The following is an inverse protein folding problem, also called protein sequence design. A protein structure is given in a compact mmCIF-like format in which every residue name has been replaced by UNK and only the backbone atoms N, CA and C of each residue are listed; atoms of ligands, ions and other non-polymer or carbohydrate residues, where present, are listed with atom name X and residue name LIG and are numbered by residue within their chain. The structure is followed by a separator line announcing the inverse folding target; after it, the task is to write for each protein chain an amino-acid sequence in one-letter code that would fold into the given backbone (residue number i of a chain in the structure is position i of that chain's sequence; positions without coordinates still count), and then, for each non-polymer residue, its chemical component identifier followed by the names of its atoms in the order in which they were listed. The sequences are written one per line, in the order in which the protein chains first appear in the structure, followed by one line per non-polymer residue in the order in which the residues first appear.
data_IF_460103368417
#
_entry.id   IF_460103368417
#
_cell.length_a   1.000
_cell.length_b   1.000
_cell.length_c   1.000
_cell.angle_alpha   90.00
_cell.angle_beta   90.00
_cell.angle_gamma   90.00
#
_symmetry.space_group_name_H-M   'P 1'
#
loop_
_entity.id
_entity.type
_entity.pdbx_description
1 polymer ?
#
# COMPACT_ATOMS: atom_id res chain seq x y z
N UNK A 1 -9.29 -3.51 -15.31
CA UNK A 1 -7.90 -4.86 -14.51
C UNK A 1 -6.69 -4.76 -15.50
N UNK A 2 -6.25 -4.25 -16.39
CA UNK A 2 -5.06 -4.58 -16.58
C UNK A 2 -4.29 -3.18 -16.20
N UNK A 3 -5.25 -1.91 -16.12
CA UNK A 3 -4.16 -0.70 -14.93
C UNK A 3 -3.97 -0.73 -13.77
N UNK A 4 -4.65 -1.96 -13.14
CA UNK A 4 -4.79 -1.49 -11.65
C UNK A 4 -3.31 -2.57 -11.33
N UNK A 5 -3.63 -4.05 -11.88
CA UNK A 5 -2.06 -4.72 -11.56
C UNK A 5 -0.98 -4.35 -11.94
N UNK A 6 -0.70 -3.36 -13.44
CA UNK A 6 0.40 -2.71 -13.55
C UNK A 6 0.80 -1.78 -12.39
N UNK A 7 0.01 -1.30 -11.67
CA UNK A 7 0.15 0.08 -10.72
C UNK A 7 0.32 -1.21 -9.31
N UNK A 8 -0.11 -2.13 -8.96
CA UNK A 8 0.33 -3.05 -8.03
C UNK A 8 1.76 -3.46 -7.93
N UNK A 9 2.29 -4.06 -9.18
CA UNK A 9 3.34 -4.44 -9.60
C UNK A 9 4.61 -3.20 -9.16
N UNK A 10 4.01 -1.87 -9.98
CA UNK A 10 5.36 -1.02 -10.43
C UNK A 10 5.26 -0.51 -8.21
N UNK A 11 4.52 -0.48 -7.56
CA UNK A 11 4.10 0.10 -6.75
C UNK A 11 5.10 -0.91 -5.50
N UNK A 12 4.85 -2.23 -5.69
CA UNK A 12 5.77 -3.55 -4.94
C UNK A 12 7.14 -3.20 -5.07
N UNK A 13 7.24 -2.61 -6.11
CA UNK A 13 9.02 -2.69 -6.44
C UNK A 13 9.55 -0.68 -6.13
N UNK A 14 8.06 0.10 -6.24
CA UNK A 14 8.56 1.19 -5.15
C UNK A 14 9.00 1.73 -3.71
N UNK A 15 8.13 1.00 -3.23
CA UNK A 15 8.01 0.86 -1.99
C UNK A 15 9.09 0.93 -1.41
N UNK A 16 9.73 -0.24 -1.48
CA UNK A 16 11.27 -0.68 -1.16
C UNK A 16 12.13 0.07 -0.68
N UNK A 17 12.29 1.21 -1.73
CA UNK A 17 13.16 2.32 -2.14
C UNK A 17 13.06 3.42 -0.77
N UNK A 18 11.87 3.90 -0.90
CA UNK A 18 11.39 4.75 0.42
C UNK A 18 11.61 4.14 1.75
N UNK A 19 11.03 2.77 1.91
CA UNK A 19 11.21 2.48 3.33
C UNK A 19 12.94 2.42 3.54
N UNK A 20 13.47 2.25 2.74
CA UNK A 20 15.15 2.63 3.10
C UNK A 20 15.63 3.64 3.26
N UNK A 21 15.01 5.00 2.57
CA UNK A 21 15.24 6.36 3.04
C UNK A 21 14.68 6.61 4.30
N UNK A 22 13.22 6.17 4.72
CA UNK A 22 13.11 6.68 5.97
C UNK A 22 14.06 5.82 6.89
N UNK A 23 14.12 4.47 7.31
CA UNK A 23 15.26 3.92 7.93
C UNK A 23 16.58 4.65 8.05
N UNK A 24 17.03 5.26 7.18
CA UNK A 24 18.41 5.85 6.40
C UNK A 24 18.14 7.21 7.33
N UNK A 25 17.04 7.23 7.81
CA UNK A 25 17.32 9.27 8.45
C UNK A 25 17.01 9.83 6.92
N UNK A 26 16.63 10.03 5.78
CA UNK A 26 16.73 10.53 4.94
C UNK A 26 15.48 10.86 4.53
N UNK A 27 14.78 11.63 5.59
CA UNK A 27 13.40 12.18 5.34
C UNK A 27 12.85 12.91 4.20
N UNK A 28 13.81 13.92 3.89
CA UNK A 28 13.62 14.95 2.45
C UNK A 28 13.23 13.80 1.00
N UNK A 29 14.50 13.09 0.88
CA UNK A 29 14.20 12.18 0.00
C UNK A 29 13.16 11.18 0.15
N UNK A 30 12.70 10.64 1.21
CA UNK A 30 11.73 9.91 1.49
C UNK A 30 10.37 10.21 1.44
N UNK A 31 10.24 11.29 1.85
CA UNK A 31 8.50 11.82 1.40
C UNK A 31 8.69 12.63 0.20
N UNK A 32 9.43 12.94 -0.66
CA UNK A 32 9.54 13.61 -2.22
C UNK A 32 9.29 12.37 -3.01
N UNK A 33 9.87 10.97 -2.73
CA UNK A 33 9.60 9.63 -3.55
C UNK A 33 8.06 9.40 -3.10
N UNK A 34 7.62 9.22 -1.84
CA UNK A 34 6.63 8.98 -1.35
C UNK A 34 5.35 10.09 -1.53
N UNK A 35 5.64 11.11 -1.70
CA UNK A 35 4.52 11.89 -2.53
C UNK A 35 4.34 11.65 -3.93
N UNK A 36 5.59 11.09 -4.88
CA UNK A 36 5.46 11.38 -6.10
C UNK A 36 4.29 10.08 -6.31
N UNK A 37 4.38 8.68 -5.27
CA UNK A 37 3.47 7.87 -5.47
C UNK A 37 2.45 7.53 -4.95
N UNK A 38 2.30 8.45 -3.75
CA UNK A 38 1.08 9.04 -3.33
C UNK A 38 -0.67 8.60 -3.70
N UNK A 39 -0.92 9.49 -4.71
CA UNK A 39 -2.11 9.20 -5.33
C UNK A 39 -2.52 7.93 -6.15
N UNK A 40 -1.56 7.48 -6.33
CA UNK A 40 -1.27 5.89 -6.96
C UNK A 40 -1.56 4.91 -6.02
N UNK A 41 -0.65 5.24 -4.92
CA UNK A 41 -0.99 4.16 -3.91
C UNK A 41 -2.38 4.10 -3.17
N UNK A 42 -2.67 5.35 -3.06
CA UNK A 42 -4.14 5.79 -2.38
C UNK A 42 -5.35 5.03 -3.33
N UNK A 43 -5.31 4.67 -4.48
CA UNK A 43 -6.19 4.70 -5.61
C UNK A 43 -6.00 2.96 -5.55
N UNK A 44 -5.19 2.63 -5.33
CA UNK A 44 -4.32 0.94 -5.21
C UNK A 44 -5.43 0.86 -4.55
N UNK A 45 -5.10 1.14 -2.68
CA UNK A 45 -5.88 0.67 -1.40
C UNK A 45 -7.25 1.17 -1.54
N UNK A 46 -7.22 2.24 -2.03
CA UNK A 46 -9.44 2.37 -2.27
C UNK A 46 -9.62 1.24 -3.08
N UNK A 47 -9.54 1.00 -4.35
CA UNK A 47 -9.39 -0.11 -5.39
C UNK A 47 -9.84 -1.44 -5.00
N UNK A 48 -8.45 -1.63 -3.78
CA UNK A 48 -8.57 -3.23 -3.26
C UNK A 48 -9.58 -2.90 -1.92
N UNK A 49 -9.92 -2.20 -1.45
CA UNK A 49 -11.03 -1.71 -0.34
C UNK A 49 -12.49 -2.03 -0.79
N UNK A 50 -12.58 -1.70 -2.04
CA UNK A 50 -13.94 -1.49 -2.60
C UNK A 50 -14.30 -3.21 -3.35
N UNK A 51 -12.84 -3.68 -3.94
CA UNK A 51 -12.93 -5.31 -4.31
C UNK A 51 -13.53 -6.33 -2.99
N UNK A 52 -12.76 -6.13 -1.36
CA UNK A 52 -13.24 -6.77 -0.66
C UNK A 52 -14.20 -8.05 -0.56
N UNK A 53 -15.30 -7.44 -0.78
CA UNK A 53 -16.72 -7.91 -0.64
C UNK A 53 -17.26 -8.97 -1.36
N UNK A 54 -16.98 -8.66 -3.06
CA UNK A 54 -16.13 -9.62 -3.92
C UNK A 54 -15.05 -10.84 -3.88
N UNK A 55 -14.19 -10.35 -3.21
CA UNK A 55 -13.20 -11.19 -2.57
C UNK A 55 -13.64 -11.88 -1.61
N UNK A 56 -14.42 -11.48 -0.62
CA UNK A 56 -14.68 -12.25 0.42
C UNK A 56 -16.14 -13.10 -0.30
N UNK A 57 -16.70 -13.25 -1.09
CA UNK A 57 -17.41 -13.85 -1.66
C UNK A 57 -17.07 -15.23 -2.34
N UNK A 58 -15.79 -15.21 -2.41
CA UNK A 58 -14.71 -16.40 -2.75
C UNK A 58 -14.22 -17.25 -1.84
N UNK A 59 -14.15 -16.26 -0.58
CA UNK A 59 -13.62 -17.23 0.27
C UNK A 59 -11.82 -16.88 1.52
N UNK A 60 -11.76 -15.64 1.12
CA UNK A 60 -10.67 -15.52 1.49
C UNK A 60 -10.31 -14.40 2.64
N UNK A 61 -11.98 -14.52 3.09
CA UNK A 61 -11.96 -13.40 4.48
C UNK A 61 -11.11 -12.37 4.89
N UNK A 62 -11.08 -11.48 3.88
CA UNK A 62 -10.20 -10.32 4.25
C UNK A 62 -10.89 -9.08 5.68
N UNK A 63 -10.53 -8.72 6.50
CA UNK A 63 -10.95 -7.61 7.03
C UNK A 63 -11.21 -6.23 6.37
N UNK A 64 -12.07 -5.82 6.25
CA UNK A 64 -12.02 -4.37 5.53
C UNK A 64 -11.47 -3.88 6.36
N UNK A 65 -12.02 -3.27 7.36
CA UNK A 65 -11.69 -2.54 8.45
C UNK A 65 -9.92 -2.42 9.00
N UNK A 66 -9.25 -3.97 8.88
CA UNK A 66 -8.10 -3.93 9.23
C UNK A 66 -7.19 -2.84 8.05
N UNK A 67 -8.00 -3.24 6.64
CA UNK A 67 -6.78 -2.51 5.20
C UNK A 67 -7.18 -0.59 5.42
N UNK A 68 -8.20 -0.54 5.92
CA UNK A 68 -9.10 0.52 6.13
C UNK A 68 -8.08 1.34 7.04
N UNK A 69 -7.38 0.90 8.19
CA UNK A 69 -6.58 1.55 9.27
C UNK A 69 -5.33 1.60 8.88
N UNK A 70 -5.07 0.66 8.22
CA UNK A 70 -3.33 0.55 7.35
C UNK A 70 -3.46 1.66 6.12
N UNK A 71 -4.66 2.10 5.68
CA UNK A 71 -4.59 3.47 4.93
C UNK A 71 -4.43 4.55 5.76
N UNK A 72 -5.03 4.52 6.89
CA UNK A 72 -5.21 5.48 7.57
C UNK A 72 -3.84 5.66 8.46
N UNK A 73 -2.65 4.80 9.05
CA UNK A 73 -1.68 5.03 9.59
C UNK A 73 -0.61 5.34 8.47
N UNK A 74 -0.87 4.84 7.17
CA UNK A 74 -0.01 5.95 5.91
C UNK A 74 -0.27 7.39 5.76
N UNK A 75 -1.28 7.42 5.35
CA UNK A 75 -1.72 9.10 6.03
C UNK A 75 -1.35 9.73 6.92
N UNK A 76 -1.65 9.24 8.47
CA UNK A 76 -0.95 9.72 9.35
C UNK A 76 0.57 10.06 9.53
N UNK A 77 1.49 8.72 9.34
CA UNK A 77 2.75 8.92 8.75
C UNK A 77 3.41 9.69 8.04
N UNK A 78 2.45 9.90 7.08
CA UNK A 78 3.17 10.82 5.84
C UNK A 78 2.45 12.18 6.53
N UNK A 79 1.47 12.71 6.70
CA UNK A 79 1.24 13.90 7.27
C UNK A 79 1.89 14.44 8.57
N UNK A 80 1.73 13.91 8.85
CA UNK A 80 2.98 14.13 10.67
C UNK A 80 4.45 14.03 10.40
N UNK A 81 4.68 13.85 9.41
CA UNK A 81 6.04 13.29 8.90
C UNK A 81 7.22 12.73 10.13
N UNK A 82 6.81 11.10 10.51
CA UNK A 82 6.45 10.38 11.11
C UNK A 82 7.61 9.24 10.34
N UNK A 83 9.29 9.27 10.12
CA UNK A 83 10.00 8.45 9.34
C UNK A 83 9.56 7.05 10.25
N UNK A 84 9.03 6.56 11.29
CA UNK A 84 9.61 5.48 11.72
C UNK A 84 7.93 4.50 11.50
N UNK A 85 6.64 5.80 11.89
CA UNK A 85 5.56 5.44 11.59
C UNK A 85 5.13 4.86 10.17
N UNK A 86 5.65 5.52 9.07
CA UNK A 86 5.79 5.38 7.90
C UNK A 86 6.45 4.72 6.89
N UNK A 87 7.51 4.57 7.89
CA UNK A 87 8.19 3.25 7.68
C UNK A 87 7.83 1.72 7.67
N UNK A 88 7.30 1.78 9.15
CA UNK A 88 6.88 0.25 9.64
C UNK A 88 5.41 0.28 8.89
N UNK A 89 4.56 1.11 8.79
CA UNK A 89 3.31 0.76 8.03
C UNK A 89 3.14 0.70 6.53
N UNK A 90 4.52 0.77 5.81
CA UNK A 90 4.83 0.65 4.48
C UNK A 90 5.30 -0.77 4.38
N UNK A 91 6.47 -1.24 5.00
CA UNK A 91 6.45 -2.78 5.46
C UNK A 91 6.00 -3.62 5.85
N UNK A 92 5.08 -3.48 7.05
CA UNK A 92 4.32 -4.84 7.44
C UNK A 92 2.74 -4.26 7.60
N UNK A 93 2.19 -3.08 6.67
CA UNK A 93 0.63 -3.14 6.31
C UNK A 93 0.46 -3.73 5.03
N UNK A 94 1.16 -2.05 4.57
CA UNK A 94 0.78 -1.70 3.02
C UNK A 94 1.26 -2.63 2.15
N UNK A 95 2.84 -3.16 2.11
CA UNK A 95 3.67 -4.16 1.49
C UNK A 95 2.95 -5.16 1.13
N UNK A 96 2.25 -6.00 2.82
CA UNK A 96 1.58 -7.19 2.77
C UNK A 96 -0.24 -7.18 2.21
N UNK A 97 -0.53 -6.35 2.31
CA UNK A 97 -1.94 -5.70 1.19
C UNK A 97 -2.05 -6.03 -0.32
N UNK A 98 -0.57 -4.95 -0.55
CA UNK A 98 -0.17 -4.55 -1.91
C UNK A 98 0.00 -6.22 -2.37
N UNK A 99 0.79 -7.20 -1.71
CA UNK A 99 1.06 -8.11 -2.57
C UNK A 99 0.22 -9.79 -2.20
N UNK A 100 -0.84 -9.36 -1.24
CA UNK A 100 -2.24 -10.22 -1.41
C UNK A 100 -3.12 -9.94 -2.59
N UNK A 101 -3.07 -8.57 -2.63
CA UNK A 101 -3.84 -8.04 -3.98
C UNK A 101 -3.33 -8.52 -5.40
N UNK A 102 -1.91 -8.42 -5.35
CA UNK A 102 -1.31 -9.00 -6.47
C UNK A 102 -1.74 -10.32 -6.37
N UNK A 103 -1.62 -10.87 -5.64
CA UNK A 103 -1.91 -12.77 -5.74
C UNK A 103 -3.18 -12.79 -5.79
N UNK A 104 -4.10 -12.09 -5.76
CA UNK A 104 -5.73 -12.51 -5.93
C UNK A 104 -5.58 -11.71 -7.73
N UNK A 105 -5.20 -10.49 -7.62
CA UNK A 105 -5.18 -10.60 -9.26
C UNK A 105 -5.50 -11.81 -10.43
N UNK A 106 -3.81 -12.01 -10.19
CA UNK A 106 -3.48 -13.12 -10.76
C UNK A 106 -4.18 -14.63 -11.06
N UNK A 107 -5.18 -14.80 -9.63
CA UNK A 107 -5.85 -16.00 -9.93
C UNK A 107 -7.53 -15.29 -10.66
N UNK A 108 -7.89 -14.26 -10.81
CA UNK A 108 -9.11 -13.72 -11.05
C UNK A 108 -9.02 -13.27 -12.64
N UNK A 109 -7.73 -13.55 -12.97
CA UNK A 109 -7.32 -13.29 -14.65
C UNK A 109 -7.47 -14.58 -15.17
#
# INVERSE_FOLDING_TARGET
MENIDNAVKKLIKDIPGIIKLLRQNKGNEAYTEFGNIFNELNNVMLTFINAIPAINSMGLDIPTDVVISQLNNMVEGFQHKDNVLLADTLEYEIMESMKLYDEILMQIQ
#
